data_IF_702641476011
#
_entry.id   IF_702641476011
#
_cell.length_a   1.000
_cell.length_b   1.000
_cell.length_c   1.000
_cell.angle_alpha   90.00
_cell.angle_beta   90.00
_cell.angle_gamma   90.00
#
_symmetry.space_group_name_H-M   'P 1'
#
loop_
_entity.id
_entity.type
_entity.pdbx_description
1 polymer ?
#
# COMPACT_ATOMS: atom_id res chain seq x y z
N UNK A 1 -14.76 -7.71 24.04
CA UNK A 1 -13.36 -8.08 23.81
C UNK A 1 -12.84 -8.06 22.17
N UNK A 2 -11.41 -7.52 22.28
CA UNK A 2 -10.48 -7.98 21.16
C UNK A 2 -10.80 -9.20 20.57
N UNK A 3 -10.82 -9.77 19.07
CA UNK A 3 -10.55 -11.33 19.05
C UNK A 3 -8.84 -11.31 19.62
N UNK A 4 -8.96 -12.92 19.66
CA UNK A 4 -7.60 -13.31 19.66
C UNK A 4 -6.19 -12.84 18.58
N UNK A 5 -7.13 -13.07 17.32
CA UNK A 5 -5.87 -12.41 16.04
C UNK A 5 -6.09 -10.84 15.93
N UNK A 6 -7.00 -10.02 16.37
CA UNK A 6 -6.96 -9.13 16.12
C UNK A 6 -5.83 -8.87 17.23
N UNK A 7 -5.58 -9.38 18.34
CA UNK A 7 -4.79 -8.49 19.18
C UNK A 7 -2.58 -9.54 19.08
N UNK A 8 -3.32 -10.33 18.36
CA UNK A 8 -1.92 -11.05 17.78
C UNK A 8 -1.45 -9.71 16.45
N UNK A 9 -2.64 -9.49 15.84
CA UNK A 9 -2.04 -8.63 14.51
C UNK A 9 -1.54 -6.90 15.17
N UNK A 10 -2.26 -6.11 16.23
CA UNK A 10 -1.62 -5.59 16.83
C UNK A 10 0.06 -5.92 17.43
N UNK A 11 0.27 -6.82 17.78
CA UNK A 11 1.36 -7.35 18.13
C UNK A 11 2.94 -7.33 17.02
N UNK A 12 1.83 -8.09 15.74
CA UNK A 12 2.94 -8.50 14.69
C UNK A 12 4.02 -7.49 14.14
N UNK A 13 5.48 -7.77 13.35
CA UNK A 13 5.44 -7.03 12.89
C UNK A 13 5.56 -6.17 11.42
N UNK A 14 4.72 -7.22 10.44
CA UNK A 14 4.74 -7.05 9.22
C UNK A 14 2.84 -8.10 9.34
N UNK A 15 2.23 -7.43 7.98
CA UNK A 15 1.34 -8.10 7.56
C UNK A 15 1.43 -9.65 7.18
N UNK A 16 3.02 -9.56 6.69
CA UNK A 16 3.26 -10.85 5.82
C UNK A 16 3.63 -12.14 7.33
N UNK A 17 3.75 -11.42 8.29
CA UNK A 17 3.56 -12.17 9.61
C UNK A 17 1.79 -12.94 9.92
N UNK A 18 0.78 -12.33 9.13
CA UNK A 18 -0.17 -13.44 9.10
C UNK A 18 -0.68 -14.95 9.07
N UNK A 19 -0.39 -15.43 10.25
CA UNK A 19 -0.66 -17.06 9.84
C UNK A 19 -1.77 -17.76 9.33
N UNK A 20 -3.41 -16.85 9.42
CA UNK A 20 -4.33 -17.07 8.75
C UNK A 20 -4.34 -17.12 7.08
N UNK A 21 -5.61 -17.86 7.13
CA UNK A 21 -5.85 -18.03 5.39
C UNK A 21 -6.49 -17.00 4.83
N UNK A 22 -6.13 -16.10 4.00
CA UNK A 22 -6.59 -15.04 3.31
C UNK A 22 -7.99 -15.10 3.50
N UNK A 23 -9.15 -15.73 3.08
CA UNK A 23 -9.95 -16.22 2.91
C UNK A 23 -10.88 -16.52 4.02
N UNK A 24 -10.56 -15.97 5.75
CA UNK A 24 -10.27 -16.23 6.93
C UNK A 24 -10.93 -14.87 7.25
N UNK A 25 -12.66 -15.10 8.34
CA UNK A 25 -12.49 -14.05 9.32
C UNK A 25 -11.20 -13.70 10.04
N UNK A 26 -10.64 -14.65 10.42
CA UNK A 26 -9.21 -14.14 11.37
C UNK A 26 -7.77 -13.81 10.68
N UNK A 27 -7.77 -13.91 9.27
CA UNK A 27 -7.23 -13.35 8.33
C UNK A 27 -7.46 -11.45 8.54
N UNK A 28 -8.97 -11.50 8.44
CA UNK A 28 -9.36 -10.13 8.08
C UNK A 28 -9.22 -9.33 9.80
N UNK A 29 -9.58 -10.35 10.85
CA UNK A 29 -9.50 -9.17 11.67
C UNK A 29 -7.79 -9.25 12.67
N UNK A 30 -6.92 -10.16 12.02
CA UNK A 30 -5.24 -9.59 11.82
C UNK A 30 -4.70 -8.74 11.62
N UNK A 31 -5.68 -8.15 10.22
CA UNK A 31 -5.22 -7.47 8.89
C UNK A 31 -5.37 -6.04 9.78
N UNK A 32 -6.91 -6.20 10.70
CA UNK A 32 -7.67 -5.12 11.49
C UNK A 32 -6.79 -4.52 12.24
N UNK A 33 -6.19 -5.14 13.13
CA UNK A 33 -4.75 -5.31 14.29
C UNK A 33 -4.04 -4.65 13.67
N UNK A 34 -3.39 -4.89 12.90
CA UNK A 34 -2.08 -4.68 11.95
C UNK A 34 -2.39 -3.16 12.06
N UNK A 35 -3.40 -2.85 10.85
CA UNK A 35 -3.98 -1.42 10.59
C UNK A 35 -4.38 -0.44 11.84
N UNK A 36 -4.42 -1.11 13.14
CA UNK A 36 -4.65 -0.21 14.19
C UNK A 36 -3.28 0.51 14.33
N UNK A 37 -2.31 -0.72 14.74
CA UNK A 37 -0.96 -0.29 15.15
C UNK A 37 -0.83 0.86 14.20
N UNK A 38 -0.69 0.86 12.87
CA UNK A 38 0.01 1.59 12.07
C UNK A 38 -1.16 3.28 12.00
N UNK A 39 -2.20 3.20 12.56
CA UNK A 39 -2.71 4.35 12.63
C UNK A 39 -2.80 5.14 13.71
N UNK A 40 -2.50 4.41 15.15
CA UNK A 40 -2.26 4.82 16.18
C UNK A 40 -0.51 5.56 16.81
N UNK A 41 0.62 5.13 15.19
CA UNK A 41 1.91 5.62 15.50
C UNK A 41 1.77 7.09 15.24
N UNK A 42 2.86 7.69 15.73
CA UNK A 42 3.02 8.72 16.11
C UNK A 42 3.28 9.42 14.33
N UNK A 43 3.29 10.41 13.62
CA UNK A 43 3.87 10.74 12.37
C UNK A 43 5.13 10.45 12.15
N UNK A 44 5.99 10.88 13.71
CA UNK A 44 7.11 10.94 13.49
C UNK A 44 7.38 9.47 13.17
N UNK A 45 6.85 8.08 13.33
CA UNK A 45 7.53 6.85 12.94
C UNK A 45 7.16 6.53 11.60
N UNK A 46 6.89 7.65 10.89
CA UNK A 46 7.06 7.38 9.12
C UNK A 46 8.10 8.34 8.81
N UNK A 47 8.74 9.17 9.85
CA UNK A 47 9.80 9.99 9.16
C UNK A 47 11.15 9.49 8.84
N UNK A 48 11.23 8.59 8.08
CA UNK A 48 12.52 7.98 7.41
C UNK A 48 13.87 9.14 7.12
N UNK A 49 14.03 10.26 8.11
CA UNK A 49 14.81 11.86 7.36
C UNK A 49 14.78 11.68 6.18
N UNK A 50 13.61 11.35 4.94
CA UNK A 50 13.71 11.71 3.93
C UNK A 50 12.51 12.45 3.33
N UNK A 51 12.60 13.61 4.02
CA UNK A 51 11.73 15.04 3.95
C UNK A 51 12.63 15.82 3.28
N UNK A 52 12.88 15.15 1.91
CA UNK A 52 12.82 16.11 0.41
C UNK A 52 11.46 17.15 0.63
N UNK A 53 12.56 18.73 0.59
CA UNK A 53 11.78 19.61 0.36
C UNK A 53 10.76 19.70 -0.97
N UNK A 54 9.56 20.02 -0.80
CA UNK A 54 8.72 20.29 -2.36
C UNK A 54 9.30 20.75 -3.58
N UNK A 55 10.20 21.77 -3.08
CA UNK A 55 10.88 22.47 -4.11
C UNK A 55 12.19 21.62 -5.24
N UNK A 56 12.88 20.60 -4.09
CA UNK A 56 13.39 19.64 -5.41
C UNK A 56 13.08 18.48 -5.54
N UNK A 57 11.46 18.71 -5.25
CA UNK A 57 10.77 17.36 -6.35
C UNK A 57 10.72 17.65 -7.93
N UNK A 58 11.26 17.08 -8.28
CA UNK A 58 11.19 17.61 -10.28
C UNK A 58 9.72 16.27 -10.53
N UNK A 59 9.01 16.78 -10.93
CA UNK A 59 7.45 16.24 -10.72
C UNK A 59 7.86 14.97 -11.91
N UNK A 60 6.80 14.00 -12.48
CA UNK A 60 7.08 13.30 -13.39
C UNK A 60 6.64 13.80 -14.65
N UNK A 61 7.72 13.33 -15.60
CA UNK A 61 7.71 13.71 -16.92
C UNK A 61 6.22 12.49 -17.73
N UNK A 62 5.42 13.53 -18.17
CA UNK A 62 4.80 12.84 -19.00
C UNK A 62 5.32 12.27 -20.21
N UNK A 63 5.57 10.68 -20.47
CA UNK A 63 5.83 10.59 -21.55
C UNK A 63 4.93 10.62 -22.73
N UNK A 64 4.71 11.01 -23.41
CA UNK A 64 3.82 11.03 -24.76
C UNK A 64 4.05 9.89 -25.53
N UNK A 65 3.97 8.60 -25.22
CA UNK A 65 3.79 7.89 -26.20
C UNK A 65 3.30 8.12 -27.65
N UNK A 66 3.76 8.49 -28.46
CA UNK A 66 3.71 8.70 -30.25
C UNK A 66 3.04 7.30 -30.57
N UNK A 67 1.35 7.47 -30.77
CA UNK A 67 0.69 6.34 -31.36
C UNK A 67 1.23 6.56 -32.21
N UNK A 68 1.92 5.06 -33.14
CA UNK A 68 2.33 5.47 -34.11
C UNK A 68 0.98 5.56 -35.29
N UNK A 69 0.30 6.50 -36.44
CA UNK A 69 -0.43 7.00 -37.26
C UNK A 69 -0.65 5.96 -38.03
N UNK A 70 -1.91 4.65 -37.87
CA UNK A 70 -2.61 4.38 -38.94
C UNK A 70 -2.51 3.34 -39.52
N UNK A 71 -2.98 2.02 -39.19
CA UNK A 71 -3.37 1.06 -40.50
C UNK A 71 -4.34 1.22 -41.48
N UNK A 72 -3.41 1.66 -42.22
CA UNK A 72 -4.46 1.28 -43.74
C UNK A 72 -5.61 0.48 -44.18
N UNK A 73 -6.56 0.31 -44.04
CA UNK A 73 -7.30 -0.27 -44.02
C UNK A 73 -8.28 -0.13 -45.65
N UNK A 74 -7.38 -0.92 -46.89
CA UNK A 74 -7.57 -1.10 -47.99
C UNK A 74 -9.19 -0.88 -47.78
N UNK A 75 -10.30 -0.20 -48.53
CA UNK A 75 -11.05 -1.01 -49.10
C UNK A 75 -11.53 -0.87 -50.47
N UNK A 76 -12.08 -2.09 -51.16
CA UNK A 76 -12.39 -2.02 -51.83
C UNK A 76 -12.42 -1.69 -53.54
#
# INVERSE_FOLDING_TARGET
MPSKEYSEGLLASSYSDNPYESDSNQFDEFERGQTQKIKRQPCSSFDNGMYEPYESLKGCRIIEHNVAKNYNYKNK
#
